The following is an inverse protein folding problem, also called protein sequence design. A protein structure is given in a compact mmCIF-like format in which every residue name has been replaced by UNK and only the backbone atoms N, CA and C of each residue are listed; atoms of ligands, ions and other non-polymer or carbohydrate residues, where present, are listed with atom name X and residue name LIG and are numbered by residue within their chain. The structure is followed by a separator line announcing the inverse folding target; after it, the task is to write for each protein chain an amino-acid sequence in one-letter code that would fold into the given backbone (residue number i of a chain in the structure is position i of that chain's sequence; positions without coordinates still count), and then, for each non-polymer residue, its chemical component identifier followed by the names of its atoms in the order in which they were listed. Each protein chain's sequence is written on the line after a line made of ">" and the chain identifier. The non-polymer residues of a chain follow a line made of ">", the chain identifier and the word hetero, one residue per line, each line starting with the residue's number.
data_IF_032042294715
#
_entry.id   IF_032042294715
#
_cell.length_a   1.000
_cell.length_b   1.000
_cell.length_c   1.000
_cell.angle_alpha   90.00
_cell.angle_beta   90.00
_cell.angle_gamma   90.00
#
_symmetry.space_group_name_H-M   'P 1'
#
loop_
_entity.id
_entity.type
_entity.pdbx_description
1 polymer ?
#
# COMPACT_ATOMS: atom_id res chain seq x y z
N UNK A 1 -25.50 -93.98 65.05
CA UNK A 1 -25.70 -95.03 64.40
C UNK A 1 -25.67 -95.30 63.23
N UNK A 2 -25.15 -96.24 62.48
CA UNK A 2 -25.26 -96.32 61.18
C UNK A 2 -26.57 -96.59 60.17
N UNK A 3 -27.60 -96.62 61.07
CA UNK A 3 -29.23 -97.58 60.99
C UNK A 3 -29.65 -96.81 61.42
N UNK A 4 -30.23 -95.53 61.10
CA UNK A 4 -31.77 -95.01 61.18
C UNK A 4 -32.13 -94.19 60.10
N UNK A 5 -32.27 -95.13 58.82
CA UNK A 5 -33.32 -94.70 57.81
C UNK A 5 -33.60 -93.35 56.97
N UNK A 6 -32.64 -92.12 57.56
CA UNK A 6 -32.90 -90.72 57.04
C UNK A 6 -31.46 -90.35 56.63
N UNK A 7 -31.03 -90.37 55.66
CA UNK A 7 -29.63 -89.78 55.10
C UNK A 7 -29.77 -88.06 55.03
N UNK A 8 -29.11 -87.39 56.05
CA UNK A 8 -28.79 -86.18 56.53
C UNK A 8 -28.03 -86.22 54.71
N UNK A 9 -29.13 -84.69 54.26
CA UNK A 9 -28.31 -84.42 52.98
C UNK A 9 -27.32 -83.41 52.95
N UNK A 10 -26.28 -83.78 53.33
CA UNK A 10 -25.15 -82.84 53.16
C UNK A 10 -24.65 -81.84 51.63
N UNK A 11 -24.76 -80.51 51.80
CA UNK A 11 -24.57 -80.53 50.15
C UNK A 11 -22.66 -79.99 50.22
N UNK A 12 -22.14 -80.88 49.86
CA UNK A 12 -20.36 -80.31 49.56
C UNK A 12 -20.22 -79.22 49.09
N UNK A 13 -19.47 -78.04 49.49
CA UNK A 13 -19.23 -76.77 49.02
C UNK A 13 -18.05 -77.08 48.38
N UNK A 14 -17.09 -77.61 49.01
CA UNK A 14 -15.64 -77.53 48.53
C UNK A 14 -14.96 -79.25 48.99
N UNK A 15 -13.80 -79.63 47.84
CA UNK A 15 -13.22 -80.72 48.04
C UNK A 15 -11.56 -80.12 47.93
N UNK A 16 -10.97 -81.25 48.31
CA UNK A 16 -9.15 -81.01 48.33
C UNK A 16 -8.72 -81.96 46.98
N UNK A 17 -7.99 -81.68 46.75
CA UNK A 17 -7.61 -82.81 45.86
C UNK A 17 -6.21 -83.61 46.44
N UNK A 18 -6.27 -85.14 45.71
CA UNK A 18 -4.71 -85.66 46.36
C UNK A 18 -3.51 -85.19 46.40
N UNK A 19 -3.08 -84.25 45.73
CA UNK A 19 -2.14 -83.00 46.11
C UNK A 19 -2.54 -82.08 46.89
N UNK A 20 -3.53 -81.79 47.27
CA UNK A 20 -3.86 -80.73 48.58
C UNK A 20 -4.60 -79.33 48.05
N UNK A 21 -4.78 -79.27 47.03
CA UNK A 21 -5.83 -78.11 46.78
C UNK A 21 -7.15 -77.90 46.57
N UNK A 22 -7.50 -77.00 47.27
CA UNK A 22 -8.96 -76.93 47.91
C UNK A 22 -9.67 -76.48 46.64
N UNK A 23 -10.52 -76.73 46.09
CA UNK A 23 -11.31 -76.32 45.13
C UNK A 23 -13.18 -76.47 45.19
N UNK A 24 -13.48 -75.56 44.77
CA UNK A 24 -15.27 -75.84 45.23
C UNK A 24 -15.79 -76.97 44.33
N UNK A 25 -17.17 -77.53 44.01
CA UNK A 25 -17.42 -78.29 43.41
C UNK A 25 -18.70 -78.00 42.44
N UNK A 26 -18.72 -77.07 42.47
CA UNK A 26 -19.51 -75.82 41.55
C UNK A 26 -18.06 -74.55 40.89
N UNK A 27 -17.15 -74.66 40.83
CA UNK A 27 -16.04 -73.58 40.86
C UNK A 27 -15.89 -72.10 41.35
N UNK A 28 -15.22 -71.70 40.73
CA UNK A 28 -15.25 -70.52 41.59
C UNK A 28 -16.19 -69.37 40.29
N UNK A 29 -16.64 -68.38 41.32
CA UNK A 29 -17.84 -67.57 40.21
C UNK A 29 -16.63 -66.45 39.85
N UNK A 30 -15.49 -66.78 38.87
CA UNK A 30 -14.61 -65.87 38.74
C UNK A 30 -13.08 -66.26 38.11
N UNK A 31 -12.62 -65.93 37.65
CA UNK A 31 -11.24 -66.13 37.18
C UNK A 31 -10.11 -65.93 38.46
N UNK A 32 -9.86 -66.30 39.04
CA UNK A 32 -8.98 -65.74 40.48
C UNK A 32 -7.45 -66.44 40.52
N UNK A 33 -7.12 -67.52 40.37
CA UNK A 33 -6.12 -68.21 40.60
C UNK A 33 -5.01 -68.37 39.33
N UNK A 34 -5.28 -68.23 37.87
CA UNK A 34 -4.72 -68.30 36.78
C UNK A 34 -4.12 -67.42 35.67
N UNK A 35 -5.75 -66.30 36.49
CA UNK A 35 -6.49 -65.49 34.92
C UNK A 35 -5.31 -64.54 34.16
N UNK A 36 -5.12 -65.47 33.17
CA UNK A 36 -4.50 -64.58 32.14
C UNK A 36 -5.78 -64.21 30.79
N UNK A 37 -6.75 -64.02 31.40
CA UNK A 37 -8.47 -63.54 30.23
C UNK A 37 -9.39 -63.09 31.45
N UNK A 38 -9.97 -62.17 31.25
CA UNK A 38 -11.26 -61.62 31.54
C UNK A 38 -12.30 -62.87 30.98
N UNK A 39 -13.45 -63.58 32.63
CA UNK A 39 -14.65 -64.22 32.25
C UNK A 39 -15.71 -64.12 31.18
N UNK A 40 -15.43 -62.54 31.58
CA UNK A 40 -16.23 -62.42 30.12
C UNK A 40 -16.09 -61.08 29.54
N UNK A 41 -15.46 -61.33 28.45
CA UNK A 41 -14.91 -60.23 27.47
C UNK A 41 -15.84 -58.54 27.85
N UNK A 42 -14.77 -57.64 27.28
CA UNK A 42 -15.76 -56.29 27.17
C UNK A 42 -15.05 -55.59 26.09
N UNK A 43 -16.15 -54.99 25.75
CA UNK A 43 -15.55 -54.00 24.61
C UNK A 43 -15.27 -52.76 25.34
N UNK A 44 -13.98 -52.47 24.89
CA UNK A 44 -13.61 -51.07 24.40
C UNK A 44 -13.42 -50.37 23.25
N UNK A 45 -13.85 -49.31 23.16
CA UNK A 45 -13.50 -48.11 22.05
C UNK A 45 -14.02 -49.32 20.94
N UNK A 46 -15.33 -50.11 21.47
CA UNK A 46 -15.92 -51.19 20.63
C UNK A 46 -14.90 -52.49 19.94
N UNK A 47 -13.71 -52.59 20.24
CA UNK A 47 -13.28 -53.67 20.60
C UNK A 47 -13.14 -54.98 21.77
N UNK A 48 -13.13 -55.68 21.53
CA UNK A 48 -13.59 -56.79 22.52
C UNK A 48 -12.23 -57.72 23.28
N UNK A 49 -12.29 -57.06 24.57
CA UNK A 49 -10.71 -57.12 24.99
C UNK A 49 -11.40 -58.24 26.38
N UNK A 50 -10.33 -58.88 26.31
CA UNK A 50 -10.51 -59.79 27.08
C UNK A 50 -9.00 -60.32 28.38
N UNK A 51 -7.98 -59.35 28.18
CA UNK A 51 -6.75 -59.37 28.86
C UNK A 51 -5.38 -60.50 28.46
N UNK A 52 -6.10 -61.26 27.46
CA UNK A 52 -4.48 -61.77 27.14
C UNK A 52 -3.73 -61.06 26.39
N UNK A 53 -3.93 -60.10 25.62
CA UNK A 53 -3.05 -59.52 24.53
C UNK A 53 -3.26 -57.88 25.16
N UNK A 54 -2.34 -57.14 24.68
CA UNK A 54 -2.34 -55.39 24.25
C UNK A 54 -4.08 -55.29 23.72
N UNK A 55 -4.23 -54.41 24.25
CA UNK A 55 -5.61 -53.56 23.26
C UNK A 55 -4.43 -52.74 22.49
N UNK A 56 -4.75 -53.15 20.75
CA UNK A 56 -3.83 -52.86 20.07
C UNK A 56 -4.93 -52.11 18.52
N UNK A 57 -4.74 -50.92 17.60
CA UNK A 57 -5.60 -51.07 16.46
C UNK A 57 -6.05 -49.64 17.31
N UNK A 58 -7.09 -49.43 16.07
CA UNK A 58 -7.91 -47.77 16.19
C UNK A 58 -8.90 -47.68 16.67
N UNK A 59 -8.80 -46.75 17.36
CA UNK A 59 -10.17 -46.40 18.86
C UNK A 59 -11.21 -45.80 17.82
N UNK A 60 -12.58 -46.12 17.66
CA UNK A 60 -13.43 -46.00 17.23
C UNK A 60 -14.64 -45.45 17.93
N UNK A 61 -14.82 -44.41 18.13
CA UNK A 61 -16.09 -43.60 19.15
C UNK A 61 -17.45 -43.66 17.85
N UNK A 62 -18.63 -43.81 18.53
CA UNK A 62 -19.48 -43.86 17.81
C UNK A 62 -20.07 -42.75 16.60
N UNK A 63 -19.19 -41.91 16.97
CA UNK A 63 -19.34 -40.57 16.83
C UNK A 63 -18.72 -39.62 16.04
N UNK A 64 -16.99 -40.10 15.14
CA UNK A 64 -16.73 -39.49 14.29
C UNK A 64 -15.17 -38.80 15.37
N UNK A 65 -15.41 -38.19 16.63
CA UNK A 65 -13.79 -37.57 16.79
C UNK A 65 -13.94 -39.00 17.78
N UNK A 66 -13.11 -39.50 18.81
CA UNK A 66 -13.44 -39.56 20.16
C UNK A 66 -14.85 -38.29 20.71
N UNK A 67 -16.00 -38.92 19.36
CA UNK A 67 -17.06 -38.35 18.83
C UNK A 67 -17.57 -36.53 18.61
N UNK A 68 -17.48 -36.19 17.03
CA UNK A 68 -17.74 -35.17 16.55
C UNK A 68 -18.79 -35.47 15.74
N UNK A 69 -20.41 -34.40 15.33
CA UNK A 69 -20.66 -34.30 14.25
C UNK A 69 -21.29 -35.07 13.04
N UNK A 70 -21.84 -34.95 12.14
CA UNK A 70 -22.45 -35.46 10.34
C UNK A 70 -21.15 -34.28 9.78
N UNK A 71 -21.06 -33.74 10.64
CA UNK A 71 -20.29 -32.23 9.89
C UNK A 71 -18.87 -32.16 10.02
N UNK A 72 -18.03 -32.81 11.07
CA UNK A 72 -16.83 -32.58 11.52
C UNK A 72 -16.06 -33.91 11.81
N UNK A 73 -14.87 -33.93 11.42
CA UNK A 73 -13.85 -35.58 11.97
C UNK A 73 -12.76 -34.82 11.63
N UNK A 74 -12.18 -35.74 12.54
CA UNK A 74 -10.26 -35.80 12.64
C UNK A 74 -9.78 -36.90 11.86
N UNK A 75 -8.82 -36.88 10.61
CA UNK A 75 -8.54 -38.01 9.87
C UNK A 75 -7.06 -37.90 10.35
N UNK A 76 -6.59 -38.99 11.01
CA UNK A 76 -4.99 -38.81 11.67
C UNK A 76 -3.99 -40.05 10.73
N UNK A 77 -4.14 -39.76 9.02
CA UNK A 77 -3.41 -40.95 8.39
C UNK A 77 -3.98 -42.01 8.39
N UNK A 78 -3.22 -42.55 6.96
CA UNK A 78 -3.34 -43.84 6.66
C UNK A 78 -1.88 -44.37 5.57
N UNK A 79 -2.42 -45.48 5.64
CA UNK A 79 -1.14 -46.34 4.88
C UNK A 79 -0.94 -46.08 3.21
N UNK A 80 0.30 -45.37 3.11
CA UNK A 80 0.33 -44.35 1.56
C UNK A 80 -0.26 -42.91 1.45
N UNK A 81 -0.58 -42.80 2.20
CA UNK A 81 -0.88 -40.93 2.31
C UNK A 81 -0.71 -40.77 3.85
N UNK A 82 0.31 -39.85 4.46
CA UNK A 82 0.64 -39.54 5.40
C UNK A 82 -0.23 -37.77 5.35
N UNK A 83 -1.46 -37.79 5.85
CA UNK A 83 -2.17 -36.55 5.79
C UNK A 83 -2.78 -36.01 7.05
N UNK A 84 -2.84 -35.25 7.10
CA UNK A 84 -4.44 -34.99 8.09
C UNK A 84 -5.22 -33.75 7.67
N UNK A 85 -6.28 -34.23 7.11
CA UNK A 85 -7.70 -33.74 6.52
C UNK A 85 -8.42 -33.33 7.45
N UNK A 86 -8.90 -32.17 7.40
CA UNK A 86 -10.31 -31.73 7.91
C UNK A 86 -10.88 -31.16 6.60
N UNK A 87 -11.88 -31.72 6.22
CA UNK A 87 -13.05 -31.47 5.25
C UNK A 87 -14.36 -30.30 5.86
N UNK A 88 -14.11 -29.40 5.58
CA UNK A 88 -15.45 -28.63 6.02
C UNK A 88 -15.50 -27.13 5.11
N UNK A 89 -16.97 -27.29 4.25
CA UNK A 89 -17.13 -25.95 3.84
C UNK A 89 -17.06 -24.72 4.16
N UNK A 90 -16.38 -23.68 4.17
CA UNK A 90 -15.92 -22.38 4.60
C UNK A 90 -15.12 -22.81 5.48
N UNK A 91 -14.30 -23.91 6.34
CA UNK A 91 -13.91 -23.69 7.45
C UNK A 91 -12.32 -23.21 7.62
N UNK A 92 -12.10 -22.57 8.79
CA UNK A 92 -10.62 -22.05 9.15
C UNK A 92 -9.84 -23.35 9.83
N UNK A 93 -8.62 -23.23 9.60
CA UNK A 93 -7.55 -24.03 10.09
C UNK A 93 -6.70 -23.59 10.62
N UNK A 94 -6.50 -23.22 11.78
CA UNK A 94 -5.71 -22.86 12.71
C UNK A 94 -4.22 -24.21 12.93
N UNK A 95 -2.77 -23.56 12.81
CA UNK A 95 -2.10 -23.88 13.81
C UNK A 95 -2.18 -23.46 14.76
N UNK A 96 -2.03 -23.72 15.55
CA UNK A 96 -1.73 -23.33 17.65
C UNK A 96 -0.51 -23.73 17.85
N UNK A 97 0.57 -22.54 18.32
CA UNK A 97 1.32 -22.83 19.23
C UNK A 97 0.67 -23.15 20.78
N UNK A 98 1.04 -24.44 21.27
CA UNK A 98 0.76 -25.08 22.19
C UNK A 98 1.03 -24.79 23.50
N UNK A 99 2.21 -23.81 23.57
CA UNK A 99 3.23 -23.43 24.79
C UNK A 99 1.98 -22.09 25.21
N UNK A 100 1.03 -21.22 24.34
CA UNK A 100 0.81 -20.31 24.23
C UNK A 100 -0.69 -20.08 23.62
N UNK A 101 -1.32 -20.56 22.96
CA UNK A 101 -2.07 -20.64 22.52
C UNK A 101 -2.53 -19.65 21.04
N UNK A 102 -1.65 -19.41 20.61
CA UNK A 102 -1.13 -18.02 19.80
C UNK A 102 -1.57 -19.42 18.18
N UNK A 103 -1.89 -18.10 17.05
CA UNK A 103 -2.42 -18.92 15.88
C UNK A 103 -0.76 -18.57 15.15
N UNK A 104 -0.48 -19.73 14.45
CA UNK A 104 1.02 -19.86 14.22
C UNK A 104 0.83 -19.35 12.34
N UNK A 105 -0.21 -20.41 12.11
CA UNK A 105 -0.93 -19.94 10.52
C UNK A 105 -2.30 -20.87 10.42
N UNK A 106 -2.58 -19.91 9.42
CA UNK A 106 -4.39 -20.22 9.13
C UNK A 106 -4.61 -20.53 7.68
N UNK A 107 -5.01 -21.21 7.37
CA UNK A 107 -5.70 -21.42 5.96
C UNK A 107 -7.55 -21.35 6.19
N UNK A 108 -7.64 -20.35 5.53
CA UNK A 108 -9.55 -20.04 5.08
C UNK A 108 -9.87 -20.54 3.77
N UNK A 109 -10.52 -20.36 3.10
CA UNK A 109 -11.18 -20.20 1.79
C UNK A 109 -11.00 -19.03 0.93
N UNK A 110 -10.07 -17.72 1.60
CA UNK A 110 -9.97 -17.33 0.82
C UNK A 110 -7.86 -17.22 0.99
N UNK A 111 -7.46 -18.12 1.62
CA UNK A 111 -6.31 -18.05 1.18
C UNK A 111 -5.72 -18.40 2.50
N UNK A 112 -4.05 -18.38 2.37
CA UNK A 112 -3.37 -18.54 3.45
C UNK A 112 -3.21 -17.11 4.37
N UNK A 113 -3.56 -17.08 5.48
CA UNK A 113 -3.44 -15.63 6.05
C UNK A 113 -2.34 -16.24 7.34
N UNK A 114 -1.01 -16.15 6.98
CA UNK A 114 0.11 -16.28 8.06
C UNK A 114 0.88 -15.28 7.87
N UNK A 115 2.11 -14.78 8.63
CA UNK A 115 2.86 -13.55 8.45
C UNK A 115 3.95 -14.50 8.33
N UNK A 116 4.31 -14.72 7.30
CA UNK A 116 5.31 -15.29 6.70
C UNK A 116 6.69 -14.97 7.02
N UNK A 117 7.44 -15.21 8.12
CA UNK A 117 8.38 -15.40 9.12
C UNK A 117 9.68 -14.93 7.78
N UNK A 118 9.62 -15.21 6.39
CA UNK A 118 10.20 -14.84 5.11
C UNK A 118 10.13 -14.69 4.51
N UNK A 119 8.79 -13.40 4.09
CA UNK A 119 8.23 -12.81 2.95
C UNK A 119 8.95 -12.19 2.34
N UNK A 120 9.75 -12.97 1.56
CA UNK A 120 10.93 -12.26 0.50
C UNK A 120 10.24 -11.92 -0.55
N UNK A 121 9.24 -12.30 -1.50
CA UNK A 121 8.45 -11.81 -2.89
C UNK A 121 7.24 -11.33 -2.98
N UNK A 122 6.50 -10.77 -3.15
CA UNK A 122 5.04 -10.45 -3.56
C UNK A 122 5.17 -11.75 -4.96
N UNK A 123 4.04 -12.70 -4.85
CA UNK A 123 3.66 -13.51 -5.68
C UNK A 123 3.77 -12.70 -6.83
N UNK A 124 3.34 -11.87 -7.45
CA UNK A 124 3.28 -11.35 -8.78
C UNK A 124 4.40 -9.61 -8.79
N UNK A 125 5.18 -9.48 -9.17
CA UNK A 125 6.14 -8.41 -8.83
C UNK A 125 4.70 -7.16 -9.59
N UNK A 126 4.75 -5.87 -9.02
CA UNK A 126 4.10 -4.85 -9.32
C UNK A 126 5.22 -3.80 -10.13
N UNK A 127 4.91 -2.92 -11.15
CA UNK A 127 5.45 -1.82 -11.79
C UNK A 127 5.50 -1.21 -10.80
N UNK A 128 5.72 0.05 -10.28
CA UNK A 128 5.35 0.94 -9.31
C UNK A 128 6.15 2.17 -10.57
N UNK A 129 4.94 2.94 -11.09
CA UNK A 129 5.49 4.11 -12.02
C UNK A 129 5.08 5.78 -11.73
N UNK A 130 5.91 6.64 -12.05
CA UNK A 130 5.78 8.07 -11.73
C UNK A 130 5.46 8.18 -12.96
N UNK A 131 4.97 9.80 -12.96
CA UNK A 131 4.40 10.46 -13.63
C UNK A 131 4.26 11.70 -13.64
N UNK A 132 3.95 12.97 -14.09
CA UNK A 132 4.10 14.29 -14.01
C UNK A 132 5.39 14.83 -14.04
N UNK A 133 6.18 15.51 -13.36
CA UNK A 133 6.96 16.72 -13.65
C UNK A 133 8.47 16.10 -13.64
N UNK A 134 8.24 14.61 -13.17
CA UNK A 134 9.29 13.68 -13.16
C UNK A 134 8.73 11.86 -13.95
N UNK A 135 9.42 11.34 -14.35
CA UNK A 135 8.79 10.26 -14.51
C UNK A 135 9.90 9.01 -14.52
N UNK A 136 9.54 8.01 -14.30
CA UNK A 136 10.93 6.97 -13.55
C UNK A 136 9.47 5.83 -13.13
N UNK A 137 10.46 4.06 -13.17
CA UNK A 137 9.38 3.03 -12.93
C UNK A 137 10.33 2.53 -12.33
N UNK A 138 10.05 1.18 -11.79
CA UNK A 138 10.71 0.05 -11.32
C UNK A 138 9.95 -1.11 -11.11
N UNK A 139 10.44 -2.22 -11.01
CA UNK A 139 9.69 -3.84 -10.95
C UNK A 139 9.27 -3.79 -9.03
N UNK A 140 8.73 -3.72 -8.52
CA UNK A 140 8.95 -4.15 -7.17
C UNK A 140 8.24 -5.83 -6.63
N UNK A 141 9.14 -6.64 -6.46
CA UNK A 141 9.08 -7.60 -5.81
C UNK A 141 8.61 -7.69 -4.02
N UNK A 142 9.59 -6.64 -3.53
CA UNK A 142 9.59 -6.96 -2.19
C UNK A 142 10.82 -7.53 -1.55
N UNK A 143 11.52 -8.34 -2.16
CA UNK A 143 13.21 -8.85 -1.76
C UNK A 143 14.05 -7.83 -1.42
N UNK A 144 13.77 -6.66 -1.70
CA UNK A 144 14.53 -5.97 -1.18
C UNK A 144 13.85 -4.35 -1.05
N UNK A 145 14.92 -3.12 -0.69
CA UNK A 145 14.60 -1.98 -0.91
C UNK A 145 14.65 -1.81 -2.88
N UNK A 146 14.04 -1.09 -3.26
CA UNK A 146 13.61 -0.98 -4.31
C UNK A 146 14.38 0.75 -4.86
N UNK A 147 15.43 0.97 -6.02
CA UNK A 147 15.39 2.46 -6.37
C UNK A 147 14.79 3.04 -7.40
N UNK A 148 13.92 3.65 -7.79
CA UNK A 148 13.37 4.28 -8.84
C UNK A 148 14.30 5.76 -9.50
N UNK A 149 14.96 5.33 -10.49
CA UNK A 149 15.82 6.51 -11.55
C UNK A 149 14.55 7.25 -11.89
N UNK A 150 14.71 8.53 -12.03
CA UNK A 150 14.01 9.27 -12.41
C UNK A 150 14.53 10.20 -13.51
N UNK A 151 13.77 10.63 -14.39
CA UNK A 151 14.13 11.71 -15.29
C UNK A 151 13.31 12.54 -14.69
N UNK A 152 13.27 13.98 -15.12
CA UNK A 152 13.11 15.21 -15.30
C UNK A 152 11.49 14.86 -16.72
N UNK A 153 10.75 15.68 -16.77
CA UNK A 153 9.67 15.54 -18.10
C UNK A 153 10.01 16.82 -18.49
N UNK A 154 10.71 17.33 -19.36
CA UNK A 154 11.27 18.52 -19.66
C UNK A 154 10.12 19.00 -21.15
N UNK A 155 8.95 18.07 -21.32
CA UNK A 155 8.25 18.04 -22.53
C UNK A 155 6.81 18.60 -22.17
N UNK A 156 7.00 19.13 -21.04
CA UNK A 156 5.65 19.91 -20.53
C UNK A 156 6.21 21.11 -19.31
N UNK A 157 5.40 22.03 -20.27
CA UNK A 157 5.84 23.63 -20.16
C UNK A 157 4.17 24.25 -18.85
N UNK A 158 4.22 24.12 -17.44
CA UNK A 158 2.88 24.47 -17.36
C UNK A 158 2.50 26.22 -17.45
N UNK A 159 1.42 26.40 -18.28
CA UNK A 159 0.72 27.59 -18.67
C UNK A 159 -0.03 28.51 -17.44
N UNK A 160 0.28 29.65 -17.14
CA UNK A 160 -0.74 29.94 -16.04
C UNK A 160 -0.96 31.22 -16.78
N UNK A 161 -2.39 31.66 -16.92
CA UNK A 161 -2.65 33.12 -17.62
C UNK A 161 -3.56 33.96 -16.49
N UNK A 162 -3.80 35.31 -16.57
CA UNK A 162 -4.38 36.12 -16.07
C UNK A 162 -4.48 37.33 -16.70
N UNK A 163 -5.24 38.11 -16.10
CA UNK A 163 -5.48 39.33 -17.06
C UNK A 163 -4.07 40.09 -17.08
N UNK A 164 -4.42 40.35 -18.35
CA UNK A 164 -3.12 41.03 -18.88
C UNK A 164 -1.56 40.50 -18.68
N UNK A 165 -1.71 38.95 -18.61
CA UNK A 165 -0.06 38.23 -18.64
C UNK A 165 -0.61 36.67 -19.03
N UNK A 166 0.55 36.12 -19.04
CA UNK A 166 0.77 34.71 -19.74
C UNK A 166 2.32 34.67 -18.55
N UNK A 167 2.26 33.38 -17.52
CA UNK A 167 3.14 32.88 -17.49
C UNK A 167 3.92 31.42 -17.44
N UNK A 168 4.63 30.95 -18.00
CA UNK A 168 5.35 29.58 -18.90
C UNK A 168 6.20 29.23 -18.21
N UNK A 169 5.83 28.17 -17.24
CA UNK A 169 7.17 27.86 -16.41
C UNK A 169 7.81 26.25 -17.24
N UNK A 170 8.98 26.77 -16.84
CA UNK A 170 9.91 25.31 -17.13
C UNK A 170 10.04 24.97 -15.43
N UNK A 171 9.13 24.18 -14.85
CA UNK A 171 9.25 23.47 -13.39
C UNK A 171 10.55 22.68 -13.34
N UNK A 172 11.25 22.42 -14.48
CA UNK A 172 12.46 21.29 -14.47
C UNK A 172 13.59 22.36 -13.98
N UNK A 173 13.39 23.33 -14.59
CA UNK A 173 14.67 24.47 -14.79
C UNK A 173 14.52 25.71 -13.80
N UNK A 174 13.40 25.65 -12.96
CA UNK A 174 12.78 26.64 -11.91
C UNK A 174 12.61 27.85 -12.74
N UNK A 175 12.62 27.81 -14.31
CA UNK A 175 12.57 29.13 -14.95
C UNK A 175 10.92 29.79 -15.59
N UNK A 176 10.85 30.86 -15.09
CA UNK A 176 9.69 31.60 -15.48
C UNK A 176 9.12 32.55 -16.80
N UNK A 177 8.94 32.22 -17.93
CA UNK A 177 8.75 33.22 -18.87
C UNK A 177 7.40 33.81 -18.41
N UNK A 178 7.31 35.44 -18.19
CA UNK A 178 6.69 36.43 -17.92
C UNK A 178 5.82 37.18 -19.10
N UNK A 179 5.01 36.89 -19.69
CA UNK A 179 4.41 37.86 -21.01
C UNK A 179 3.77 38.76 -20.20
N UNK A 180 4.39 40.10 -20.20
CA UNK A 180 2.80 40.82 -20.22
C UNK A 180 2.19 41.83 -20.98
N UNK A 181 0.84 42.18 -21.09
CA UNK A 181 0.44 43.28 -21.25
C UNK A 181 0.30 44.63 -20.69
N UNK A 182 1.15 45.62 -21.08
CA UNK A 182 1.08 46.69 -20.27
C UNK A 182 0.00 47.73 -20.54
N UNK A 183 -0.18 47.73 -21.84
CA UNK A 183 -1.53 48.24 -22.30
C UNK A 183 -1.45 48.43 -23.91
N UNK A 184 -2.54 48.23 -24.54
CA UNK A 184 -3.14 48.06 -25.54
C UNK A 184 -3.63 49.41 -26.43
N UNK A 185 -3.46 50.02 -27.59
CA UNK A 185 -4.00 50.92 -28.41
C UNK A 185 -4.17 52.07 -27.32
N UNK A 186 -3.55 52.53 -26.69
CA UNK A 186 -3.45 54.04 -25.99
C UNK A 186 -1.92 54.44 -25.72
N UNK A 187 -1.78 56.15 -25.95
CA UNK A 187 -0.81 57.08 -26.19
C UNK A 187 0.77 56.63 -25.03
N UNK A 188 1.41 56.56 -25.04
CA UNK A 188 2.51 56.31 -24.14
C UNK A 188 2.33 57.74 -22.83
N UNK A 189 2.06 58.50 -23.42
CA UNK A 189 1.95 60.05 -22.27
C UNK A 189 0.44 59.82 -21.35
N UNK A 190 -0.21 58.99 -22.11
CA UNK A 190 -1.61 58.89 -21.08
C UNK A 190 -1.16 57.55 -19.96
N UNK A 191 -0.09 56.40 -20.48
CA UNK A 191 0.48 55.81 -19.65
C UNK A 191 1.71 55.70 -18.99
N UNK A 192 1.71 57.07 -18.88
CA UNK A 192 3.43 57.08 -18.19
C UNK A 192 3.52 58.09 -17.39
N UNK A 193 4.60 58.49 -16.45
CA UNK A 193 4.42 59.85 -15.61
C UNK A 193 6.05 60.65 -16.35
N UNK A 194 5.86 61.66 -16.26
CA UNK A 194 6.63 62.42 -16.88
C UNK A 194 7.74 62.54 -15.96
N UNK A 195 9.17 62.15 -16.64
CA UNK A 195 10.87 62.87 -15.21
C UNK A 195 10.81 64.51 -15.40
N UNK A 196 11.67 65.15 -15.00
CA UNK A 196 12.08 66.37 -15.11
C UNK A 196 12.78 66.73 -16.42
N UNK A 197 12.41 66.03 -17.75
CA UNK A 197 12.67 66.35 -18.87
C UNK A 197 11.35 65.82 -19.57
N UNK A 198 11.09 66.81 -20.11
CA UNK A 198 9.64 66.31 -20.75
C UNK A 198 9.89 65.17 -21.51
N UNK A 199 10.79 64.88 -22.45
CA UNK A 199 11.46 64.39 -23.16
C UNK A 199 11.29 62.56 -22.16
N UNK A 200 11.49 62.33 -21.25
CA UNK A 200 11.33 61.18 -20.23
C UNK A 200 10.39 60.82 -19.45
N UNK A 201 10.07 59.48 -20.02
CA UNK A 201 8.73 59.10 -19.18
C UNK A 201 8.99 57.84 -18.33
N UNK A 202 8.42 57.75 -17.61
CA UNK A 202 7.86 55.77 -16.90
C UNK A 202 6.99 55.57 -16.36
N UNK A 203 6.90 54.00 -16.46
CA UNK A 203 5.70 53.42 -15.85
C UNK A 203 6.56 52.56 -14.99
N UNK A 204 5.78 51.63 -13.51
CA UNK A 204 6.16 51.04 -13.00
C UNK A 204 5.14 49.64 -12.62
N UNK A 205 4.98 48.29 -13.65
CA UNK A 205 4.25 47.26 -13.16
C UNK A 205 4.61 46.66 -12.05
N UNK A 206 3.21 46.13 -11.38
CA UNK A 206 3.84 44.86 -10.38
C UNK A 206 3.98 43.55 -11.90
N UNK A 207 5.04 42.50 -11.31
CA UNK A 207 4.66 40.99 -11.85
C UNK A 207 3.88 40.19 -11.07
N UNK A 208 3.32 39.29 -11.84
CA UNK A 208 2.38 38.36 -11.17
C UNK A 208 2.92 37.65 -10.20
N UNK A 209 4.33 37.36 -10.04
CA UNK A 209 5.13 36.59 -9.20
C UNK A 209 6.47 36.88 -8.93
N UNK A 210 6.43 36.89 -7.18
CA UNK A 210 8.03 37.36 -6.97
C UNK A 210 9.18 35.96 -7.74
N UNK A 211 9.93 36.72 -8.40
CA UNK A 211 11.11 36.12 -9.32
C UNK A 211 12.73 36.11 -8.09
N UNK A 212 12.80 35.12 -7.46
CA UNK A 212 14.02 34.93 -6.94
C UNK A 212 15.58 35.58 -7.82
N UNK A 213 15.35 35.38 -9.09
CA UNK A 213 16.77 36.73 -10.05
C UNK A 213 15.77 36.13 -11.62
N UNK A 214 16.00 38.09 -11.84
CA UNK A 214 15.53 37.95 -13.24
C UNK A 214 16.40 37.65 -13.59
N UNK A 215 16.69 36.88 -15.22
CA UNK A 215 17.34 36.65 -16.25
C UNK A 215 17.52 37.46 -17.40
N UNK A 216 16.18 38.00 -17.90
CA UNK A 216 16.44 38.86 -18.99
C UNK A 216 14.98 39.62 -19.01
N UNK A 217 14.77 40.63 -19.71
CA UNK A 217 13.96 41.72 -19.87
C UNK A 217 13.79 42.23 -21.59
N UNK A 218 12.91 41.94 -22.38
CA UNK A 218 12.24 42.29 -23.22
C UNK A 218 11.14 43.30 -23.23
N UNK A 219 11.20 44.74 -23.97
CA UNK A 219 10.03 45.66 -24.07
C UNK A 219 9.74 46.01 -25.67
N UNK A 220 8.53 45.64 -25.62
CA UNK A 220 8.14 46.13 -27.20
C UNK A 220 7.12 46.87 -26.99
N UNK A 221 6.93 47.56 -28.36
CA UNK A 221 5.74 48.57 -28.86
C UNK A 221 5.17 47.91 -30.23
N UNK A 222 4.26 47.68 -30.46
CA UNK A 222 3.73 47.65 -31.46
C UNK A 222 2.41 48.50 -31.67
N UNK A 223 2.79 48.72 -33.21
CA UNK A 223 1.35 49.57 -34.12
C UNK A 223 0.36 48.95 -34.20
N UNK A 224 -0.73 48.72 -33.98
CA UNK A 224 -1.99 48.16 -33.86
C UNK A 224 -2.74 48.33 -35.81
N UNK A 225 -2.17 47.61 -36.51
CA UNK A 225 -2.79 47.16 -37.68
C UNK A 225 -2.24 48.21 -38.68
N UNK A 226 -0.66 49.19 -38.25
CA UNK A 226 -0.25 49.58 -39.69
C UNK A 226 1.10 48.82 -39.99
N UNK A 227 1.79 48.93 -41.32
CA UNK A 227 2.81 48.13 -41.91
C UNK A 227 4.01 49.69 -41.54
N UNK A 228 4.84 48.86 -41.06
CA UNK A 228 5.88 50.10 -40.77
C UNK A 228 6.61 50.82 -41.46
N UNK A 229 6.19 52.50 -40.69
CA UNK A 229 6.98 53.24 -41.64
C UNK A 229 8.03 53.81 -40.78
N UNK A 230 9.35 54.48 -41.39
CA UNK A 230 10.02 54.93 -39.99
C UNK A 230 9.88 55.98 -39.52
N UNK A 231 9.28 57.07 -39.23
CA UNK A 231 8.42 57.44 -37.86
C UNK A 231 7.16 57.34 -37.42
N UNK A 232 7.12 56.18 -36.91
CA UNK A 232 5.16 55.49 -36.77
C UNK A 232 5.88 55.57 -35.26
N UNK A 233 5.09 55.87 -34.28
CA UNK A 233 5.30 56.48 -32.72
C UNK A 233 5.87 55.23 -32.06
N UNK A 234 5.40 53.80 -31.94
CA UNK A 234 6.42 52.68 -32.16
C UNK A 234 7.74 52.66 -32.00
N UNK A 235 8.33 53.82 -32.74
CA UNK A 235 10.18 53.80 -33.75
C UNK A 235 10.62 55.16 -32.52
N UNK A 236 10.00 55.69 -32.21
CA UNK A 236 9.83 57.45 -31.78
C UNK A 236 10.33 57.24 -30.31
N UNK A 237 10.42 56.11 -29.81
CA UNK A 237 10.53 56.08 -28.26
C UNK A 237 11.60 54.59 -28.28
N UNK A 238 12.42 55.15 -27.39
CA UNK A 238 13.51 54.13 -26.63
C UNK A 238 13.18 53.75 -25.46
N UNK A 239 13.25 52.63 -25.06
CA UNK A 239 12.91 51.37 -24.32
C UNK A 239 13.68 51.23 -23.42
N UNK A 240 13.64 50.82 -22.00
CA UNK A 240 14.59 50.78 -20.99
C UNK A 240 14.13 49.81 -19.74
N UNK A 241 13.96 49.24 -19.59
CA UNK A 241 14.09 48.15 -18.54
C UNK A 241 14.93 48.34 -17.54
N UNK A 242 14.69 49.12 -16.22
CA UNK A 242 15.70 49.25 -15.25
C UNK A 242 16.08 48.07 -14.65
N UNK A 243 17.45 48.46 -14.03
CA UNK A 243 18.41 47.30 -13.36
C UNK A 243 17.85 47.17 -11.76
N UNK A 244 17.61 45.94 -11.13
CA UNK A 244 17.98 45.90 -10.00
C UNK A 244 18.26 46.95 -8.88
N UNK A 245 17.67 47.56 -8.13
CA UNK A 245 18.35 48.61 -6.80
C UNK A 245 17.93 49.63 -7.91
N UNK A 246 18.25 50.02 -8.89
CA UNK A 246 17.37 51.59 -9.78
C UNK A 246 16.67 52.15 -9.03
N UNK A 247 17.09 53.54 -8.23
CA UNK A 247 16.35 54.29 -7.25
C UNK A 247 15.57 53.06 -6.10
N UNK A 248 16.15 52.52 -5.77
CA UNK A 248 15.45 51.58 -4.76
C UNK A 248 14.19 50.58 -5.28
N UNK A 249 14.15 50.39 -6.73
CA UNK A 249 13.24 49.70 -6.78
C UNK A 249 13.47 48.24 -6.91
N UNK A 250 12.91 47.12 -6.49
CA UNK A 250 13.10 45.76 -6.84
C UNK A 250 12.62 44.76 -7.69
N UNK A 251 13.42 44.87 -8.70
CA UNK A 251 13.10 43.84 -9.73
C UNK A 251 12.87 42.39 -9.70
N UNK A 252 12.65 42.22 -8.61
CA UNK A 252 11.97 40.91 -8.31
C UNK A 252 10.71 40.72 -8.41
N UNK A 253 9.90 41.24 -7.91
CA UNK A 253 8.67 41.76 -7.95
C UNK A 253 7.42 42.94 -8.87
N UNK A 254 8.66 43.73 -9.72
CA UNK A 254 8.54 44.82 -10.42
C UNK A 254 9.09 44.81 -11.89
N UNK A 255 8.40 45.52 -13.06
CA UNK A 255 9.10 45.70 -14.10
C UNK A 255 8.78 47.47 -13.65
N UNK A 256 10.09 48.00 -14.21
CA UNK A 256 10.33 49.48 -13.98
C UNK A 256 10.71 49.86 -15.43
N UNK A 257 9.83 50.11 -16.15
CA UNK A 257 10.17 50.92 -17.91
C UNK A 257 10.31 52.27 -17.56
N UNK A 258 11.08 52.92 -18.38
CA UNK A 258 11.41 54.23 -18.73
C UNK A 258 11.28 54.19 -20.49
N UNK A 259 10.53 54.93 -21.02
CA UNK A 259 10.38 55.75 -22.23
C UNK A 259 11.53 57.14 -22.77
N UNK A 260 12.14 56.99 -23.66
CA UNK A 260 12.27 58.60 -24.16
C UNK A 260 12.27 58.66 -25.76
N UNK A 261 11.11 59.96 -25.48
CA UNK A 261 11.02 60.35 -27.17
C UNK A 261 12.36 60.74 -27.76
N UNK A 262 13.09 60.31 -28.84
CA UNK A 262 14.08 60.67 -29.80
C UNK A 262 13.64 61.11 -30.61
N UNK A 263 12.07 61.51 -31.15
CA UNK A 263 12.22 62.18 -32.46
C UNK A 263 10.17 62.12 -32.30
N UNK A 264 10.14 63.06 -33.30
CA UNK A 264 8.74 63.44 -33.81
C UNK A 264 7.47 63.82 -32.72
N UNK A 265 6.56 64.42 -32.47
CA UNK A 265 5.47 65.03 -32.04
C UNK A 265 4.31 64.33 -31.77
N UNK A 266 3.61 64.18 -32.48
CA UNK A 266 2.27 62.97 -32.49
C UNK A 266 2.27 62.24 -31.12
N UNK A 267 1.24 61.77 -30.68
CA UNK A 267 0.70 61.34 -29.29
C UNK A 267 0.16 59.70 -29.47
N UNK A 268 -0.07 59.44 -30.49
CA UNK A 268 -0.41 57.91 -31.19
C UNK A 268 -0.75 57.01 -30.89
N UNK A 269 -1.51 56.28 -31.00
CA UNK A 269 -1.70 54.99 -29.80
C UNK A 269 -0.77 53.74 -30.42
N UNK A 270 -0.51 53.23 -29.22
CA UNK A 270 0.53 52.02 -29.41
C UNK A 270 -0.24 50.98 -28.44
N UNK A 271 0.56 49.51 -28.48
CA UNK A 271 0.46 48.59 -27.73
C UNK A 271 2.01 48.38 -27.28
N UNK A 272 1.96 48.32 -25.67
CA UNK A 272 3.00 47.73 -25.31
C UNK A 272 3.31 46.64 -24.42
N UNK A 273 3.88 45.39 -24.58
CA UNK A 273 4.15 43.96 -24.30
C UNK A 273 5.50 44.30 -23.08
N UNK A 274 5.69 43.59 -22.28
CA UNK A 274 6.71 42.59 -22.06
C UNK A 274 7.25 41.29 -21.17
N UNK A 275 8.15 40.92 -22.07
CA UNK A 275 8.57 39.64 -21.77
C UNK A 275 9.94 39.74 -20.33
N UNK A 276 9.57 38.78 -19.49
CA UNK A 276 10.68 38.47 -18.36
C UNK A 276 10.76 37.26 -18.35
N UNK A 277 12.45 37.42 -18.00
CA UNK A 277 12.59 35.77 -17.84
C UNK A 277 13.53 35.97 -16.61
N UNK A 278 12.79 34.64 -15.97
CA UNK A 278 13.63 34.80 -14.24
C UNK A 278 13.79 33.46 -13.76
N UNK A 279 14.38 33.03 -12.87
CA UNK A 279 14.13 31.80 -12.01
C UNK A 279 12.85 32.22 -10.78
N UNK A 280 12.29 31.64 -10.41
CA UNK A 280 11.16 31.28 -9.52
C UNK A 280 11.53 30.40 -7.87
#
# INVERSE_FOLDING_TARGET
>A
DWWNGNQDSYTSLMNLDPNGVLYSLGGFAGNANTATKLKTPRAIFGQTFDGSDHVSGTVTASTGLVQSDEYHYIDMGRNGLDRMNFYSYGATYNFVDTQNGNIVARLTSTGIDCNSATTTKLKTSRNIALSGAVSGNADFDGSGNVEIITTPNTNSLRIVEGNGYTITYDDSRRIAIIQLTLWTNLSINSQTIAEASANNRYQIYSLPITLKKRLSTDIQLSEEGATANYNDESSEWLRYAMQDGYRGYDAASKLFVRFRRWSGSDGEPVSASATIVGIF
#
